data_IF_022325638953
#
_entry.id   IF_022325638953
#
_cell.length_a   1.000
_cell.length_b   1.000
_cell.length_c   1.000
_cell.angle_alpha   90.00
_cell.angle_beta   90.00
_cell.angle_gamma   90.00
#
_symmetry.space_group_name_H-M   'P 1'
#
loop_
_entity.id
_entity.type
_entity.pdbx_description
1 polymer ?
#
# COMPACT_ATOMS: atom_id res chain seq x y z
N UNK A 1 -6.37 -12.41 14.00
CA UNK A 1 -4.74 -12.62 14.01
C UNK A 1 -3.94 -13.28 12.86
N UNK A 2 -3.90 -14.92 12.76
CA UNK A 2 -3.50 -15.81 12.04
C UNK A 2 -3.56 -15.08 10.20
N UNK A 3 -4.69 -15.00 9.95
CA UNK A 3 -4.89 -14.23 8.78
C UNK A 3 -4.41 -12.95 8.31
N UNK A 4 -4.40 -12.22 9.35
CA UNK A 4 -3.39 -10.67 9.44
C UNK A 4 -2.28 -11.19 9.26
N UNK A 5 -1.56 -11.78 10.20
CA UNK A 5 -0.21 -12.16 9.99
C UNK A 5 0.42 -12.70 8.81
N UNK A 6 -0.31 -13.74 8.68
CA UNK A 6 0.33 -14.30 7.43
C UNK A 6 -0.07 -13.73 5.75
N UNK A 7 -1.17 -13.05 5.94
CA UNK A 7 -1.00 -12.17 4.29
C UNK A 7 -0.06 -11.01 4.77
N UNK A 8 0.32 -10.36 5.80
CA UNK A 8 1.43 -9.69 5.96
C UNK A 8 2.58 -9.99 6.03
N UNK A 9 2.78 -10.92 6.06
CA UNK A 9 3.76 -12.12 5.58
C UNK A 9 4.51 -12.23 4.11
N UNK A 10 3.67 -12.41 3.47
CA UNK A 10 3.52 -13.14 1.87
C UNK A 10 3.70 -11.63 1.26
N UNK A 11 3.10 -10.43 1.78
CA UNK A 11 3.28 -9.27 1.45
C UNK A 11 4.84 -8.60 1.37
N UNK A 12 5.41 -9.02 2.76
CA UNK A 12 7.15 -8.52 2.71
C UNK A 12 8.11 -9.34 2.45
N UNK A 13 7.18 -10.92 2.17
CA UNK A 13 8.21 -11.64 1.22
C UNK A 13 8.27 -10.98 -0.37
N UNK A 14 7.16 -10.93 -0.84
CA UNK A 14 6.92 -10.06 -2.49
C UNK A 14 7.92 -9.16 -2.30
N UNK A 15 7.81 -8.06 -1.53
CA UNK A 15 8.96 -6.90 -1.72
C UNK A 15 10.41 -7.11 -1.24
N UNK A 16 10.90 -8.43 -0.36
CA UNK A 16 12.21 -8.49 -0.38
C UNK A 16 12.46 -8.85 -1.66
N UNK A 17 11.60 -10.02 -2.39
CA UNK A 17 12.36 -10.68 -3.65
C UNK A 17 11.69 -10.09 -5.14
N UNK A 18 10.67 -8.91 -5.33
CA UNK A 18 10.41 -8.54 -6.54
C UNK A 18 10.69 -6.64 -6.38
N UNK A 19 10.80 -6.08 -5.03
CA UNK A 19 10.93 -4.74 -5.39
C UNK A 19 12.60 -4.59 -6.28
N UNK A 20 12.33 -3.33 -6.96
CA UNK A 20 13.85 -3.15 -7.50
C UNK A 20 14.28 -1.67 -7.43
N UNK A 21 15.71 -1.99 -6.84
CA UNK A 21 16.48 -1.11 -6.47
C UNK A 21 15.95 -0.55 -4.90
N UNK A 22 16.62 0.73 -4.69
CA UNK A 22 16.30 1.31 -3.27
C UNK A 22 15.05 1.69 -3.28
N UNK A 23 13.90 1.13 -1.81
CA UNK A 23 12.57 1.82 -1.76
C UNK A 23 12.52 3.29 -1.36
N UNK A 24 12.13 4.34 -2.16
CA UNK A 24 12.23 5.43 -1.43
C UNK A 24 10.96 6.09 -0.52
N UNK A 25 10.11 5.60 -1.09
CA UNK A 25 8.23 5.50 -0.40
C UNK A 25 7.66 4.88 -0.90
N UNK A 26 6.95 4.22 0.13
CA UNK A 26 5.50 3.17 0.11
C UNK A 26 4.62 3.83 -0.13
N UNK A 27 3.88 3.40 -0.81
CA UNK A 27 2.28 3.90 -0.80
C UNK A 27 1.16 2.63 -0.68
N UNK A 28 1.00 3.41 0.29
CA UNK A 28 -0.11 2.32 0.66
C UNK A 28 -1.65 3.05 0.28
N UNK A 29 -2.56 2.19 -0.33
CA UNK A 29 -4.29 2.55 -0.62
C UNK A 29 -4.90 1.37 0.38
N UNK A 30 -5.67 1.97 1.06
CA UNK A 30 -6.97 1.76 2.20
C UNK A 30 -6.18 1.77 3.54
N UNK A 31 -6.85 1.86 4.64
CA UNK A 31 -6.79 2.20 5.63
C UNK A 31 -7.21 1.29 6.80
N UNK A 32 -7.51 -0.14 6.54
CA UNK A 32 -8.28 -0.91 7.12
C UNK A 32 -7.08 -1.79 8.17
N UNK A 33 -7.66 -3.04 8.53
CA UNK A 33 -6.57 -3.82 9.51
C UNK A 33 -5.30 -4.44 8.67
N UNK A 34 -5.76 -4.64 7.36
CA UNK A 34 -4.42 -4.98 6.73
C UNK A 34 -3.25 -4.18 6.08
N UNK A 35 -3.73 -3.00 6.11
CA UNK A 35 -3.00 -2.16 5.86
C UNK A 35 -1.94 -1.61 6.95
N UNK A 36 -2.26 -2.16 8.06
CA UNK A 36 -1.60 -1.66 9.56
C UNK A 36 -0.56 -3.11 9.47
N UNK A 37 -0.91 -4.80 9.01
CA UNK A 37 0.02 -5.18 9.37
C UNK A 37 0.37 -5.55 8.17
N UNK A 38 0.48 -4.99 7.18
CA UNK A 38 1.34 -4.78 5.96
C UNK A 38 2.83 -3.86 5.98
N UNK A 39 1.93 -2.64 6.87
CA UNK A 39 3.34 -1.52 7.19
C UNK A 39 4.30 -1.95 8.56
N UNK A 40 3.09 -2.76 9.30
CA UNK A 40 4.36 -3.30 10.31
C UNK A 40 5.47 -4.68 9.92
N UNK A 41 4.81 -5.16 9.56
CA UNK A 41 6.21 -6.06 8.37
C UNK A 41 7.22 -5.32 7.45
N UNK A 42 6.55 -4.41 6.52
CA UNK A 42 7.41 -3.53 5.87
C UNK A 42 8.74 -2.88 6.50
N UNK A 43 8.68 -2.59 8.01
CA UNK A 43 9.67 -2.60 8.64
C UNK A 43 10.96 -3.68 9.04
N UNK A 44 10.35 -4.65 8.48
CA UNK A 44 11.67 -5.63 8.69
C UNK A 44 11.99 -6.60 7.76
N UNK A 45 11.96 -5.69 6.26
CA UNK A 45 12.24 -5.95 5.27
C UNK A 45 12.64 -4.71 4.38
N UNK A 46 12.30 -3.70 4.75
CA UNK A 46 13.08 -2.83 4.39
C UNK A 46 13.06 -1.44 5.48
N UNK A 47 14.23 -0.56 5.26
CA UNK A 47 14.75 0.30 6.27
C UNK A 47 13.62 1.90 5.72
N UNK A 48 13.46 1.64 4.44
CA UNK A 48 12.04 2.95 4.31
C UNK A 48 11.06 2.73 5.31
N UNK A 49 10.90 4.42 5.83
CA UNK A 49 10.18 5.11 6.89
C UNK A 49 9.16 6.04 6.06
N UNK A 50 9.66 6.52 4.76
CA UNK A 50 8.61 7.53 4.05
C UNK A 50 7.47 6.34 3.59
N UNK A 51 6.05 6.81 3.26
CA UNK A 51 4.91 6.57 3.55
C UNK A 51 4.20 7.65 2.67
N UNK A 52 3.93 7.13 1.93
CA UNK A 52 2.20 7.78 0.98
C UNK A 52 0.66 7.18 1.41
N UNK A 53 0.23 7.84 2.04
CA UNK A 53 -1.24 6.83 2.30
C UNK A 53 -2.43 7.64 1.67
N UNK A 54 -3.12 6.74 0.73
CA UNK A 54 -4.50 6.98 0.10
C UNK A 54 -5.57 6.08 1.06
N UNK A 55 -6.61 6.85 1.35
CA UNK A 55 -8.02 6.55 1.71
C UNK A 55 -9.50 6.74 1.34
N UNK A 56 -10.21 6.43 1.67
CA UNK A 56 -11.39 7.07 1.13
C UNK A 56 -12.35 8.07 1.83
N UNK A 57 -11.83 7.48 3.31
CA UNK A 57 -12.53 8.41 4.59
C UNK A 57 -11.43 8.59 5.41
N UNK A 58 -11.34 10.15 5.23
CA UNK A 58 -10.38 11.30 6.13
C UNK A 58 -10.53 10.94 7.21
N UNK A 59 -11.47 10.41 8.02
CA UNK A 59 -11.12 9.94 9.41
C UNK A 59 -10.57 9.36 9.71
N UNK A 60 -10.35 7.72 8.52
CA UNK A 60 -9.68 6.46 9.13
C UNK A 60 -8.17 6.97 8.16
N UNK A 61 -8.40 7.79 7.56
CA UNK A 61 -6.82 8.41 7.41
C UNK A 61 -6.37 9.24 8.16
N UNK A 62 -6.62 10.33 8.65
CA UNK A 62 -6.34 10.96 10.36
C UNK A 62 -5.73 9.66 11.00
N UNK A 63 -6.70 9.19 11.16
CA UNK A 63 -6.35 7.96 12.40
C UNK A 63 -5.21 6.86 12.09
N UNK A 64 -4.89 6.56 10.85
CA UNK A 64 -3.77 5.63 10.67
C UNK A 64 -2.31 6.56 10.50
N UNK A 65 -2.87 7.91 10.21
CA UNK A 65 -1.32 8.13 10.07
C UNK A 65 -0.65 8.52 11.30
N UNK A 66 -1.52 9.19 12.47
CA UNK A 66 -1.48 9.75 13.61
C UNK A 66 -0.45 7.89 14.00
N UNK A 67 -1.15 7.23 14.00
CA UNK A 67 -0.76 5.45 14.63
C UNK A 67 0.80 5.13 13.85
N UNK A 68 0.57 5.28 12.56
CA UNK A 68 2.11 5.29 12.20
C UNK A 68 3.15 5.87 12.37
N UNK A 69 2.89 7.79 12.90
CA UNK A 69 3.98 8.96 13.08
C UNK A 69 3.99 8.41 14.27
N UNK A 70 3.06 7.80 15.59
CA UNK A 70 3.85 6.90 16.22
C UNK A 70 4.36 6.00 16.50
N UNK A 71 4.57 5.10 15.07
CA UNK A 71 5.46 3.87 15.20
C UNK A 71 6.44 4.31 14.76
N UNK A 72 6.76 5.35 13.86
CA UNK A 72 8.07 6.12 13.22
C UNK A 72 8.58 6.07 11.91
N UNK A 73 6.86 5.93 11.67
CA UNK A 73 6.68 7.10 10.28
C UNK A 73 6.89 7.91 10.01
N UNK A 74 7.31 8.28 8.20
CA UNK A 74 7.12 9.83 8.18
C UNK A 74 5.66 9.28 7.29
N UNK A 75 4.41 10.04 7.11
CA UNK A 75 3.49 10.10 6.38
C UNK A 75 2.93 11.22 5.85
N UNK A 76 2.88 11.35 4.32
CA UNK A 76 2.24 12.09 3.56
C UNK A 76 0.95 11.66 3.30
N UNK A 77 -0.27 12.23 3.12
CA UNK A 77 -1.30 12.05 2.66
C UNK A 77 -1.46 12.35 1.40
N UNK A 78 -2.19 11.75 0.64
CA UNK A 78 -2.24 12.26 -0.94
C UNK A 78 -4.00 12.33 -0.84
N UNK A 79 -4.72 13.07 -1.82
CA UNK A 79 -5.84 12.80 -2.50
C UNK A 79 -6.35 12.04 -3.72
N UNK A 80 -5.56 11.67 -4.44
CA UNK A 80 -5.66 10.66 -5.39
C UNK A 80 -4.61 9.32 -4.93
N UNK A 81 -5.72 8.63 -5.51
CA UNK A 81 -4.44 6.80 -5.84
C UNK A 81 -3.49 7.45 -6.94
N UNK A 82 -3.70 7.86 -8.01
CA UNK A 82 -2.74 8.01 -9.14
C UNK A 82 -1.52 8.79 -8.60
N UNK A 83 -1.51 10.50 -8.07
CA UNK A 83 -0.32 11.11 -7.33
C UNK A 83 0.34 10.07 -6.39
N UNK A 84 0.05 9.03 -5.97
CA UNK A 84 0.66 8.24 -4.97
C UNK A 84 1.73 7.25 -5.92
N UNK A 85 1.12 6.90 -7.26
CA UNK A 85 1.63 6.08 -8.04
C UNK A 85 2.59 6.80 -8.57
N UNK A 86 3.01 8.19 -8.85
CA UNK A 86 4.20 8.80 -9.46
C UNK A 86 5.49 9.13 -8.80
N UNK A 87 4.78 8.46 -7.44
CA UNK A 87 6.17 8.74 -6.14
C UNK A 87 6.71 7.51 -5.58
N UNK A 88 5.75 6.71 -5.87
CA UNK A 88 6.31 4.86 -5.34
C UNK A 88 6.74 3.88 -5.98
N UNK A 89 7.79 3.16 -5.54
CA UNK A 89 8.23 2.21 -6.45
C UNK A 89 7.63 0.99 -5.82
N UNK A 90 6.90 0.46 -4.45
CA UNK A 90 6.47 0.06 -3.87
C UNK A 90 5.18 0.77 -3.24
N UNK A 91 4.01 -0.63 -3.80
CA UNK A 91 2.45 -0.20 -3.42
C UNK A 91 2.02 -1.23 -3.15
N UNK A 92 1.19 -1.08 -2.17
CA UNK A 92 0.22 -2.16 -1.25
C UNK A 92 -1.37 -1.34 -1.41
N UNK A 93 -1.86 -2.66 -1.65
CA UNK A 93 -3.25 -1.71 -1.45
C UNK A 93 -4.32 -3.09 -0.80
N UNK A 94 -5.07 -2.56 0.24
CA UNK A 94 -6.00 -3.31 0.60
C UNK A 94 -7.32 -2.87 0.77
N UNK A 95 -8.09 -2.71 -0.30
CA UNK A 95 -9.46 -2.06 -0.52
C UNK A 95 -10.31 -2.91 -0.50
N UNK A 96 -11.77 -2.97 -0.14
CA UNK A 96 -12.34 -3.47 -0.35
C UNK A 96 -13.41 -3.41 -1.67
N UNK A 97 -12.20 -2.57 -2.72
CA UNK A 97 -13.17 -2.01 -4.04
C UNK A 97 -13.57 -2.93 -4.60
N UNK A 98 -14.62 -2.43 -5.70
CA UNK A 98 -15.18 -2.91 -6.88
C UNK A 98 -15.10 -2.43 -7.88
N UNK A 99 -14.25 -1.59 -7.73
CA UNK A 99 -14.12 -0.49 -9.20
C UNK A 99 -12.81 -0.25 -8.77
N UNK A 100 -11.81 -0.04 -10.05
CA UNK A 100 -10.15 0.13 -9.98
C UNK A 100 -10.15 1.15 -8.94
N UNK A 101 -9.24 1.46 -8.38
CA UNK A 101 -8.76 2.28 -7.37
C UNK A 101 -7.33 2.80 -8.27
N UNK A 102 -6.59 2.19 -8.72
CA UNK A 102 -5.12 2.22 -9.28
C UNK A 102 -6.25 2.42 -10.81
N UNK A 103 -5.70 3.66 -11.77
CA UNK A 103 -6.04 3.94 -13.14
C UNK A 103 -5.17 3.77 -14.17
N UNK A 104 -4.09 4.41 -13.44
CA UNK A 104 -2.74 3.92 -14.13
C UNK A 104 -1.54 3.59 -13.57
N UNK A 105 -0.65 3.18 -14.18
CA UNK A 105 0.93 2.91 -13.92
C UNK A 105 1.69 3.82 -14.52
N UNK A 106 2.90 4.17 -13.65
CA UNK A 106 4.01 5.24 -14.38
C UNK A 106 4.88 4.09 -15.11
N UNK A 107 5.34 4.18 -16.29
CA UNK A 107 5.98 3.35 -16.88
C UNK A 107 7.65 3.93 -16.76
N UNK A 108 8.23 5.09 -16.43
CA UNK A 108 9.34 5.46 -16.27
C UNK A 108 10.07 5.03 -14.73
N UNK A 109 8.86 4.65 -14.21
CA UNK A 109 9.06 3.85 -12.76
C UNK A 109 8.81 2.56 -12.52
N UNK A 110 9.91 1.32 -12.42
CA UNK A 110 9.60 -0.22 -11.85
C UNK A 110 8.82 -0.11 -10.94
N UNK A 111 7.47 0.04 -10.69
CA UNK A 111 7.01 -0.09 -9.79
C UNK A 111 6.32 -1.58 -9.19
N UNK A 112 6.53 -2.40 -8.08
CA UNK A 112 5.87 -3.42 -7.83
C UNK A 112 4.34 -2.92 -6.56
N UNK A 113 3.28 -3.62 -7.33
CA UNK A 113 1.72 -3.40 -6.22
C UNK A 113 2.02 -4.75 -5.91
N UNK A 114 1.72 -4.78 -4.47
CA UNK A 114 0.60 -5.98 -4.06
C UNK A 114 -1.07 -5.52 -3.73
N UNK A 115 -1.37 -6.21 -4.49
CA UNK A 115 -3.12 -6.57 -4.56
C UNK A 115 -3.77 -7.39 -3.31
N UNK A 116 -3.67 -6.89 -2.18
CA UNK A 116 -4.45 -7.77 -1.20
C UNK A 116 -5.74 -7.58 -1.13
N UNK A 117 -6.75 -6.86 -1.41
CA UNK A 117 -8.15 -6.44 -1.14
C UNK A 117 -9.07 -7.09 -2.38
N UNK A 118 -8.33 -7.53 -2.96
CA UNK A 118 -9.00 -8.01 -4.28
C UNK A 118 -9.40 -9.68 -4.36
N UNK A 119 -9.87 -10.02 -3.26
CA UNK A 119 -9.98 -11.54 -2.91
C UNK A 119 -11.02 -12.28 -3.04
N UNK A 120 -12.03 -11.66 -3.67
CA UNK A 120 -13.52 -11.98 -4.12
C UNK A 120 -14.33 -11.88 -5.72
N UNK A 121 -15.28 -12.50 -5.64
CA UNK A 121 -15.49 -12.12 -7.59
C UNK A 121 -16.41 -10.90 -7.44
N UNK A 122 -16.27 -10.20 -8.15
CA UNK A 122 -16.54 -8.12 -8.01
C UNK A 122 -15.72 -7.58 -7.41
N UNK A 123 -14.19 -8.05 -6.69
CA UNK A 123 -13.74 -7.03 -6.00
C UNK A 123 -12.32 -6.80 -7.29
N UNK A 124 -12.16 -5.33 -7.61
CA UNK A 124 -11.08 -5.18 -8.08
C UNK A 124 -9.98 -4.01 -7.71
N UNK A 125 -8.75 -3.44 -7.96
CA UNK A 125 -8.33 -2.76 -7.13
C UNK A 125 -7.23 -1.82 -8.66
N UNK A 126 -7.59 -2.85 -9.51
CA UNK A 126 -6.32 -2.37 -10.56
C UNK A 126 -7.81 -2.12 -11.96
N UNK A 127 -7.29 -0.99 -12.92
CA UNK A 127 -8.10 -0.91 -14.06
C UNK A 127 -8.12 -1.84 -15.01
N UNK A 128 -8.64 -1.94 -15.89
CA UNK A 128 -8.16 -3.52 -17.17
C UNK A 128 -7.58 -2.39 -18.10
N UNK A 129 -6.49 -3.87 -18.27
CA UNK A 129 -5.86 -3.00 -19.13
C UNK A 129 -4.14 -2.48 -18.97
N UNK A 130 -3.83 -2.58 -17.49
CA UNK A 130 -2.86 -1.95 -16.41
C UNK A 130 -2.07 -2.89 -16.91
#
# INVERSE_FOLDING_TARGET
ILTELRTAAAGAVAVQQLARGPIAKIGMIGTGVQARYQLRYMKQVTECRELILWGRTKENVSKLQEELEGEGWTVDVTETPDSLMDQCNVVITTTTAREAVISKVPTNIPTLIICIGADSVGKQELGVGL
#
